data_IF_866456926330
#
_entry.id   IF_866456926330
#
_cell.length_a   1.000
_cell.length_b   1.000
_cell.length_c   1.000
_cell.angle_alpha   90.00
_cell.angle_beta   90.00
_cell.angle_gamma   90.00
#
_symmetry.space_group_name_H-M   'P 1'
#
loop_
_entity.id
_entity.type
_entity.pdbx_description
1 polymer ?
#
# COMPACT_ATOMS: atom_id res chain seq x y z
N UNK A 1 14.04 39.95 5.52
CA UNK A 1 12.94 38.70 4.93
C UNK A 1 13.33 38.52 3.32
N UNK A 2 13.55 37.23 3.04
CA UNK A 2 13.68 36.97 1.31
C UNK A 2 12.24 36.28 1.14
N UNK A 3 11.87 37.15 -0.10
CA UNK A 3 10.50 36.33 -0.67
C UNK A 3 10.38 35.38 -1.05
N UNK A 4 9.98 34.22 -0.53
CA UNK A 4 9.82 32.91 -0.72
C UNK A 4 9.03 33.50 -2.16
N UNK A 5 9.53 33.00 -3.20
CA UNK A 5 8.81 32.75 -4.51
C UNK A 5 7.33 32.10 -3.98
N UNK A 6 6.52 32.62 -4.72
CA UNK A 6 4.86 31.45 -4.35
C UNK A 6 5.22 30.45 -4.53
N UNK A 7 6.00 29.82 -6.15
CA UNK A 7 6.62 29.07 -6.64
C UNK A 7 7.26 27.63 -5.84
N UNK A 8 8.48 28.50 -4.56
CA UNK A 8 9.48 27.68 -3.64
C UNK A 8 8.24 27.35 -2.47
N UNK A 9 7.30 28.12 -2.06
CA UNK A 9 6.21 27.75 -0.84
C UNK A 9 4.98 26.23 -1.43
N UNK A 10 4.77 26.24 -2.62
CA UNK A 10 4.02 25.60 -3.43
C UNK A 10 5.06 24.46 -3.60
N UNK A 11 5.84 24.33 -3.89
CA UNK A 11 7.02 23.05 -3.79
C UNK A 11 7.03 22.81 -2.50
N UNK A 12 7.16 23.17 -1.42
CA UNK A 12 7.71 23.32 0.28
C UNK A 12 6.60 22.12 0.36
N UNK A 13 5.13 23.02 -0.09
CA UNK A 13 4.24 22.15 0.34
C UNK A 13 3.45 20.81 -0.07
N UNK A 14 3.89 20.94 -1.37
CA UNK A 14 3.71 19.21 -1.86
C UNK A 14 4.62 18.34 -1.53
N UNK A 15 6.34 18.59 -1.35
CA UNK A 15 7.19 18.07 -1.00
C UNK A 15 6.39 17.33 0.62
N UNK A 16 5.91 18.38 1.43
CA UNK A 16 5.45 17.82 2.85
C UNK A 16 4.08 16.92 2.66
N UNK A 17 3.57 17.17 1.89
CA UNK A 17 2.30 16.18 1.17
C UNK A 17 2.58 14.44 0.67
N UNK A 18 3.43 14.78 0.04
CA UNK A 18 4.10 13.12 -0.42
C UNK A 18 4.67 12.97 0.86
N UNK A 19 5.31 13.24 1.74
CA UNK A 19 6.02 12.56 2.54
C UNK A 19 5.32 11.85 3.49
N UNK A 20 4.14 12.76 4.00
CA UNK A 20 3.17 12.33 5.06
C UNK A 20 2.54 11.04 4.68
N UNK A 21 2.28 11.07 3.42
CA UNK A 21 1.91 9.49 2.72
C UNK A 21 2.33 8.41 2.77
N UNK A 22 3.67 8.93 3.08
CA UNK A 22 4.69 7.54 3.24
C UNK A 22 5.19 7.47 4.53
N UNK A 23 4.35 8.08 5.17
CA UNK A 23 4.28 7.22 6.78
C UNK A 23 4.25 6.01 7.21
N UNK A 24 5.02 5.06 8.00
CA UNK A 24 4.73 3.92 8.48
C UNK A 24 3.15 3.53 9.12
N UNK A 25 3.02 4.86 9.87
CA UNK A 25 1.82 4.51 10.65
C UNK A 25 0.58 4.55 9.87
N UNK A 26 0.84 5.41 8.77
CA UNK A 26 0.10 5.88 7.84
C UNK A 26 -0.15 4.29 6.72
N UNK A 27 0.87 4.21 6.49
CA UNK A 27 0.81 2.62 5.69
C UNK A 27 0.49 1.45 6.41
N UNK A 28 0.83 1.40 7.45
CA UNK A 28 0.04 0.59 8.46
C UNK A 28 -1.38 0.56 8.78
N UNK A 29 -2.01 1.67 9.07
CA UNK A 29 -3.51 1.97 8.58
C UNK A 29 -3.85 1.22 7.22
N UNK A 30 -3.26 1.91 6.00
CA UNK A 30 -4.00 1.03 5.02
C UNK A 30 -3.94 -0.10 4.62
N UNK A 31 -2.66 -0.98 4.89
CA UNK A 31 -2.52 -2.54 5.13
C UNK A 31 -3.81 -3.10 6.24
N UNK A 32 -3.76 -2.22 6.93
CA UNK A 32 -4.54 -2.98 7.58
C UNK A 32 -6.13 -3.40 7.00
N UNK A 33 -6.32 -2.25 6.79
CA UNK A 33 -7.25 -1.67 5.48
C UNK A 33 -7.93 -3.01 4.69
N UNK A 34 -7.27 -2.49 4.15
CA UNK A 34 -7.04 -3.53 2.77
C UNK A 34 -7.21 -5.18 2.75
N UNK A 35 -6.21 -5.60 4.32
CA UNK A 35 -5.96 -6.88 4.54
C UNK A 35 -7.70 -7.33 5.04
N UNK A 36 -7.88 -6.42 5.97
CA UNK A 36 -9.69 -6.17 6.04
C UNK A 36 -10.88 -7.00 4.85
N UNK A 37 -10.35 -6.08 4.26
CA UNK A 37 -11.36 -5.79 2.59
C UNK A 37 -11.20 -6.81 2.06
N UNK A 38 -9.55 -7.52 1.90
CA UNK A 38 -9.18 -8.97 1.14
C UNK A 38 -10.15 -9.75 1.92
N UNK A 39 -9.72 -10.39 3.12
CA UNK A 39 -10.67 -11.27 3.78
C UNK A 39 -11.83 -11.57 3.69
N UNK A 40 -12.73 -9.87 3.50
CA UNK A 40 -13.95 -10.11 3.94
C UNK A 40 -14.61 -10.52 2.22
N UNK A 41 -13.68 -10.31 1.20
CA UNK A 41 -14.01 -11.13 -0.04
C UNK A 41 -13.35 -12.34 -0.14
N UNK A 42 -12.61 -13.22 0.21
CA UNK A 42 -11.99 -14.07 0.14
C UNK A 42 -12.96 -14.99 0.92
N UNK A 43 -12.58 -16.62 0.40
CA UNK A 43 -13.41 -17.61 0.70
C UNK A 43 -13.03 -17.99 2.33
N UNK A 44 -13.78 -18.29 3.38
CA UNK A 44 -13.15 -18.86 4.45
C UNK A 44 -11.86 -19.36 5.21
N UNK A 45 -11.77 -20.82 3.91
CA UNK A 45 -10.63 -21.26 4.21
C UNK A 45 -9.02 -20.48 3.72
N UNK A 46 -9.28 -19.53 3.10
CA UNK A 46 -8.29 -18.46 2.28
C UNK A 46 -7.90 -17.17 3.60
N UNK A 47 -8.45 -17.18 4.16
CA UNK A 47 -8.80 -15.96 5.11
C UNK A 47 -7.53 -15.91 6.08
N UNK A 48 -7.04 -17.08 6.64
CA UNK A 48 -5.82 -17.23 7.19
C UNK A 48 -4.42 -17.47 6.19
N UNK A 49 -4.90 -17.37 5.36
CA UNK A 49 -3.14 -17.20 4.69
C UNK A 49 -3.24 -15.38 3.77
N UNK A 50 -3.85 -14.90 4.33
CA UNK A 50 -3.71 -13.40 3.97
C UNK A 50 -2.96 -12.46 5.61
N UNK A 51 -2.09 -12.47 5.54
CA UNK A 51 -1.02 -12.10 6.27
C UNK A 51 -0.04 -10.89 5.88
N UNK A 52 -0.18 -9.45 7.23
CA UNK A 52 0.95 -8.70 6.63
C UNK A 52 1.24 -8.12 8.16
N UNK A 53 2.74 -8.76 8.10
CA UNK A 53 3.66 -8.15 9.58
C UNK A 53 4.58 -7.10 8.71
N UNK A 54 4.16 -5.93 9.82
CA UNK A 54 5.15 -4.89 9.64
C UNK A 54 6.85 -5.18 10.48
N UNK A 55 7.85 -5.21 9.94
CA UNK A 55 8.91 -5.15 10.72
C UNK A 55 9.21 -4.05 12.22
N UNK A 56 9.67 -4.75 13.70
CA UNK A 56 9.55 -3.82 14.32
C UNK A 56 11.03 -2.77 14.06
N UNK A 57 11.88 -3.16 13.35
CA UNK A 57 13.06 -2.30 13.19
C UNK A 57 13.07 -1.49 12.49
N UNK A 58 12.59 -1.91 11.27
CA UNK A 58 12.22 -1.17 10.03
C UNK A 58 10.48 -0.93 9.70
N UNK A 59 10.15 0.01 9.82
CA UNK A 59 8.78 0.41 10.12
C UNK A 59 8.61 0.52 8.68
N UNK A 60 8.91 0.64 7.90
CA UNK A 60 8.96 0.93 6.45
C UNK A 60 8.51 -0.58 5.77
N UNK A 61 9.13 -1.38 6.40
CA UNK A 61 8.73 -2.64 5.76
C UNK A 61 7.95 -3.72 5.99
N UNK A 62 7.19 -4.06 5.17
CA UNK A 62 6.06 -4.95 5.24
C UNK A 62 6.05 -5.74 4.63
N UNK A 63 5.97 -7.18 5.17
CA UNK A 63 5.85 -8.74 4.79
C UNK A 63 4.87 -9.07 4.34
N UNK A 64 4.32 -9.07 3.31
CA UNK A 64 2.80 -9.47 2.84
C UNK A 64 2.90 -11.22 2.52
N UNK A 65 2.28 -11.59 3.46
CA UNK A 65 2.27 -13.23 3.45
C UNK A 65 0.85 -13.37 2.56
N UNK A 66 0.73 -13.91 1.26
CA UNK A 66 -0.48 -13.71 0.71
C UNK A 66 -0.39 -15.33 0.07
N UNK A 67 -1.70 -16.27 -0.21
CA UNK A 67 -1.59 -16.55 -0.86
C UNK A 67 -2.04 -16.70 -2.31
N UNK A 68 -1.37 -17.09 -3.09
CA UNK A 68 -1.47 -17.41 -5.01
C UNK A 68 -3.01 -17.51 -5.61
N UNK A 69 -3.73 -17.65 -4.67
CA UNK A 69 -5.32 -17.94 -5.28
C UNK A 69 -6.26 -17.03 -4.06
N UNK A 70 -5.40 -15.78 -3.59
CA UNK A 70 -5.90 -15.06 -2.51
C UNK A 70 -5.72 -13.22 -3.43
N UNK A 71 -4.62 -13.31 -4.12
CA UNK A 71 -3.83 -12.28 -4.63
C UNK A 71 -4.98 -11.60 -5.57
N UNK A 72 -5.88 -11.74 -6.28
CA UNK A 72 -7.01 -11.48 -6.70
C UNK A 72 -7.80 -10.41 -5.76
N UNK A 73 -8.04 -11.34 -4.66
CA UNK A 73 -8.36 -10.25 -3.94
C UNK A 73 -8.05 -9.01 -3.19
N UNK A 74 -6.77 -9.31 -3.16
CA UNK A 74 -5.93 -8.53 -2.58
C UNK A 74 -5.76 -6.79 -3.98
N UNK A 75 -6.08 -7.22 -4.95
CA UNK A 75 -5.40 -6.77 -5.85
C UNK A 75 -6.69 -5.70 -6.22
N UNK A 76 -8.14 -6.53 -6.12
CA UNK A 76 -9.46 -5.44 -5.58
C UNK A 76 -9.68 -4.95 -4.54
N UNK A 77 -9.25 -5.27 -3.59
CA UNK A 77 -9.34 -4.46 -2.49
C UNK A 77 -8.25 -2.73 -2.37
N UNK A 78 -7.23 -3.12 -3.04
CA UNK A 78 -6.76 -1.82 -3.36
C UNK A 78 -7.39 -1.24 -4.12
N UNK A 79 -7.62 -1.42 -5.74
CA UNK A 79 -8.14 -0.69 -6.73
C UNK A 79 -9.78 0.05 -6.19
N UNK A 80 -10.40 -0.48 -5.29
CA UNK A 80 -11.26 0.28 -4.30
C UNK A 80 -11.54 1.21 -3.38
N UNK A 81 -10.08 1.01 -2.95
CA UNK A 81 -9.39 2.33 -1.95
C UNK A 81 -8.73 3.11 -2.49
N UNK A 82 -8.00 2.65 -3.35
CA UNK A 82 -7.06 3.59 -4.51
C UNK A 82 -7.41 5.36 -4.17
N UNK A 83 -8.37 5.37 -4.75
CA UNK A 83 -8.79 6.65 -4.88
C UNK A 83 -9.20 7.64 -3.35
N UNK A 84 -9.59 6.84 -2.15
CA UNK A 84 -9.26 7.51 -0.81
C UNK A 84 -7.77 7.57 0.06
N UNK A 85 -7.04 7.06 -0.64
CA UNK A 85 -5.42 6.86 -0.29
C UNK A 85 -5.01 8.67 -0.65
N UNK A 86 -3.76 8.99 0.27
CA UNK A 86 -3.28 10.22 -0.14
C UNK A 86 -2.23 9.73 -1.88
N UNK A 87 -2.05 10.96 -2.86
CA UNK A 87 -1.22 10.10 -4.16
C UNK A 87 0.12 9.21 -3.57
N UNK A 88 0.88 9.70 -2.57
CA UNK A 88 2.06 9.04 -2.57
C UNK A 88 1.63 7.35 -1.73
N UNK A 89 0.74 7.57 -1.40
CA UNK A 89 0.03 6.04 -0.44
C UNK A 89 -0.66 5.16 -2.26
N UNK A 90 -0.95 5.96 -3.00
CA UNK A 90 -1.19 5.02 -4.16
C UNK A 90 -0.12 4.95 -4.86
N UNK A 91 0.35 5.59 -5.24
CA UNK A 91 1.60 5.28 -5.60
C UNK A 91 2.66 3.90 -5.16
N UNK A 92 2.68 4.01 -3.51
CA UNK A 92 3.09 2.76 -3.16
C UNK A 92 2.25 1.68 -3.40
N UNK A 93 1.21 1.61 -3.12
CA UNK A 93 0.55 0.25 -3.19
C UNK A 93 0.12 0.03 -4.96
N UNK A 94 0.13 0.78 -5.81
CA UNK A 94 0.19 0.64 -7.38
C UNK A 94 1.96 -0.73 -7.59
N UNK A 95 2.64 -0.02 -6.90
CA UNK A 95 3.76 -0.63 -6.90
C UNK A 95 3.72 -1.87 -6.18
N UNK A 96 3.01 -2.14 -4.85
CA UNK A 96 2.81 -3.39 -4.55
C UNK A 96 1.99 -4.16 -5.22
N UNK A 97 0.82 -3.87 -6.37
CA UNK A 97 0.65 -4.54 -6.91
C UNK A 97 1.10 -5.32 -8.36
N UNK A 98 2.34 -4.69 -8.71
CA UNK A 98 3.01 -4.65 -9.61
C UNK A 98 3.96 -5.71 -9.31
N UNK A 99 4.10 -5.45 -7.90
CA UNK A 99 5.43 -6.78 -7.99
C UNK A 99 4.64 -8.11 -6.99
N UNK A 100 3.50 -7.98 -6.76
CA UNK A 100 2.59 -9.25 -7.18
C UNK A 100 2.26 -10.06 -7.93
N UNK A 101 1.99 -9.03 -9.52
CA UNK A 101 1.64 -9.47 -10.45
C UNK A 101 2.85 -10.24 -11.21
N UNK A 102 4.11 -9.47 -10.93
CA UNK A 102 5.56 -10.23 -11.65
C UNK A 102 5.44 -11.48 -10.72
N UNK A 103 5.37 -11.72 -9.13
CA UNK A 103 5.74 -12.62 -8.68
C UNK A 103 4.66 -13.76 -9.18
N UNK A 104 3.22 -13.81 -9.41
CA UNK A 104 2.41 -14.43 -9.97
C UNK A 104 2.78 -15.26 -11.29
N UNK A 105 3.43 -14.55 -11.92
CA UNK A 105 3.49 -14.50 -13.28
C UNK A 105 5.12 -15.82 -13.46
N UNK A 106 6.13 -15.27 -12.54
CA UNK A 106 7.26 -16.22 -12.05
C UNK A 106 7.09 -17.69 -12.33
N UNK A 107 5.94 -17.59 -11.41
CA UNK A 107 5.42 -19.12 -10.60
C UNK A 107 4.70 -19.87 -11.39
N UNK A 108 4.43 -19.83 -12.83
CA UNK A 108 3.22 -19.85 -13.68
C UNK A 108 4.74 -20.63 -15.03
N UNK A 109 5.91 -20.33 -14.68
CA UNK A 109 6.75 -21.13 -15.56
C UNK A 109 7.41 -21.60 -15.05
#
# INVERSE_FOLDING_TARGET
MSIIHPLLQKLQNDVQELQKGLQPDHLSFWYQKIISDTKEMAPPWLQDKINVKQDPILPMKFNLDISKRAVRYFIIAVENNLSQMPYSTQLYFLKVQEILGFEMDKSLV
#
